data_IF_274425288666
#
_entry.id   IF_274425288666
#
_cell.length_a   1.000
_cell.length_b   1.000
_cell.length_c   1.000
_cell.angle_alpha   90.00
_cell.angle_beta   90.00
_cell.angle_gamma   90.00
#
_symmetry.space_group_name_H-M   'P 1'
#
loop_
_entity.id
_entity.type
_entity.pdbx_description
1 polymer ?
#
# COMPACT_ATOMS: atom_id res chain seq x y z
N UNK A 1 -7.12 41.83 -5.78
CA UNK A 1 -5.88 40.74 -5.62
C UNK A 1 -6.12 40.01 -4.98
N UNK A 2 -6.64 38.59 -5.58
CA UNK A 2 -6.71 36.97 -5.06
C UNK A 2 -5.11 36.88 -4.98
N UNK A 3 -4.45 36.69 -3.86
CA UNK A 3 -3.50 36.30 -3.03
C UNK A 3 -3.66 34.75 -3.21
N UNK A 4 -3.36 33.78 -4.05
CA UNK A 4 -3.21 32.38 -3.53
C UNK A 4 -1.85 32.32 -3.14
N UNK A 5 -2.20 31.66 -1.61
CA UNK A 5 -1.44 30.89 -0.85
C UNK A 5 -0.95 29.70 -1.18
N UNK A 6 0.08 29.67 -2.20
CA UNK A 6 0.44 28.28 -2.62
C UNK A 6 1.25 27.80 -0.70
N UNK A 7 -0.09 26.88 -0.82
CA UNK A 7 0.48 25.73 0.37
C UNK A 7 1.57 25.08 0.01
N UNK A 8 2.46 25.11 0.52
CA UNK A 8 3.42 23.83 0.89
C UNK A 8 3.09 22.42 1.23
N UNK A 9 2.98 21.83 -0.16
CA UNK A 9 2.67 20.28 0.35
C UNK A 9 3.22 19.97 1.12
N UNK A 10 3.04 19.39 2.55
CA UNK A 10 4.11 18.37 2.79
C UNK A 10 4.26 16.83 2.59
N UNK A 11 5.60 16.41 2.41
CA UNK A 11 5.54 14.83 1.87
C UNK A 11 5.32 14.29 2.98
N UNK A 12 4.16 13.38 3.42
CA UNK A 12 3.75 12.26 4.46
C UNK A 12 4.44 10.98 4.17
N UNK A 13 4.98 10.51 5.16
CA UNK A 13 5.85 9.20 5.01
C UNK A 13 5.36 8.41 6.67
N UNK A 14 5.16 7.21 6.00
CA UNK A 14 4.79 6.26 7.09
C UNK A 14 5.96 5.42 6.94
N UNK A 15 6.19 4.70 8.19
CA UNK A 15 7.79 4.30 8.52
C UNK A 15 7.17 3.15 9.30
N UNK A 16 7.75 1.96 9.21
CA UNK A 16 7.77 0.69 10.15
C UNK A 16 9.30 0.68 10.22
N UNK A 17 9.44 0.27 11.78
CA UNK A 17 10.98 0.16 12.22
C UNK A 17 11.26 -1.35 12.35
N UNK A 18 11.87 -1.67 12.14
CA UNK A 18 12.33 -3.19 12.89
C UNK A 18 13.57 -3.60 13.12
N UNK A 19 13.99 -4.27 13.99
CA UNK A 19 15.05 -4.43 15.04
C UNK A 19 16.05 -5.59 14.04
N UNK A 20 17.08 -5.91 14.39
CA UNK A 20 18.33 -7.37 13.65
C UNK A 20 17.32 -8.32 13.86
N UNK A 21 16.32 -8.95 14.47
CA UNK A 21 15.47 -9.85 14.35
C UNK A 21 14.26 -9.89 13.91
N UNK A 22 14.30 -8.88 13.22
CA UNK A 22 12.72 -8.09 12.43
C UNK A 22 11.67 -8.06 13.26
N UNK A 23 11.72 -7.22 14.47
CA UNK A 23 10.62 -7.41 15.78
C UNK A 23 10.47 -6.21 15.35
N UNK A 24 9.07 -5.54 15.34
CA UNK A 24 9.15 -4.23 15.02
C UNK A 24 9.15 -3.06 16.24
N UNK A 25 9.69 -1.93 16.16
CA UNK A 25 10.27 -1.20 17.24
C UNK A 25 9.32 0.21 17.73
N UNK A 26 8.55 0.15 18.22
CA UNK A 26 7.18 0.99 18.07
C UNK A 26 6.99 2.13 19.07
N UNK A 27 8.40 2.75 19.70
CA UNK A 27 8.40 3.64 20.33
C UNK A 27 10.07 4.08 20.93
N UNK A 28 9.99 4.57 18.97
CA UNK A 28 11.08 5.82 19.25
C UNK A 28 10.77 6.99 19.11
N UNK A 29 11.83 8.00 19.63
CA UNK A 29 10.96 9.58 19.67
C UNK A 29 12.01 10.05 17.89
N UNK A 30 11.34 11.36 17.62
CA UNK A 30 11.45 11.88 16.30
C UNK A 30 13.00 12.08 16.17
N UNK A 31 13.73 12.61 17.25
CA UNK A 31 15.22 12.61 17.25
C UNK A 31 15.98 11.50 16.55
N UNK A 32 15.08 9.97 16.90
CA UNK A 32 15.98 9.04 16.43
C UNK A 32 16.05 8.39 14.79
N UNK A 33 15.09 9.81 14.10
CA UNK A 33 14.64 9.44 12.63
C UNK A 33 14.98 10.82 11.49
N UNK A 34 16.32 10.59 11.05
CA UNK A 34 16.68 11.07 9.58
C UNK A 34 15.93 10.66 8.64
N UNK A 35 15.24 11.86 7.45
CA UNK A 35 14.88 11.60 6.44
C UNK A 35 15.80 12.47 5.28
N UNK A 36 16.08 12.02 4.24
CA UNK A 36 16.68 12.22 3.17
C UNK A 36 15.88 12.13 1.60
N UNK A 37 15.73 13.42 0.65
CA UNK A 37 15.22 13.47 -0.11
C UNK A 37 16.37 13.90 -1.11
N UNK A 38 16.49 12.80 -2.02
CA UNK A 38 17.48 13.13 -3.29
C UNK A 38 19.00 13.06 -2.66
N UNK A 39 19.38 12.28 -1.19
CA UNK A 39 20.27 12.22 -0.38
C UNK A 39 20.76 13.51 0.17
N UNK A 40 19.79 14.56 0.45
CA UNK A 40 19.67 15.92 0.87
C UNK A 40 18.74 15.40 2.37
N UNK A 41 19.43 15.57 3.53
CA UNK A 41 18.74 15.83 4.92
C UNK A 41 17.62 16.86 4.98
N UNK A 42 16.54 16.07 5.29
CA UNK A 42 15.64 16.82 5.57
C UNK A 42 14.77 17.45 6.70
N UNK A 43 14.39 18.41 6.96
CA UNK A 43 13.84 18.95 8.61
C UNK A 43 12.11 18.50 8.56
N UNK A 44 12.39 17.86 9.34
CA UNK A 44 11.36 16.64 9.76
C UNK A 44 9.90 17.78 10.53
N UNK A 45 8.44 17.90 10.09
CA UNK A 45 7.98 18.95 10.60
C UNK A 45 6.82 18.40 11.18
N UNK A 46 6.46 17.56 11.16
CA UNK A 46 5.67 16.24 11.91
C UNK A 46 6.14 15.33 12.34
N UNK A 47 5.65 14.70 13.39
CA UNK A 47 5.92 13.10 14.07
C UNK A 47 4.89 12.85 14.86
N UNK A 48 4.22 11.74 14.05
CA UNK A 48 2.80 10.67 15.10
C UNK A 48 3.46 9.50 14.85
N UNK A 49 2.83 9.04 16.03
CA UNK A 49 2.55 7.57 16.77
C UNK A 49 1.47 7.07 17.04
N UNK A 50 0.27 7.39 16.00
CA UNK A 50 -0.84 6.93 16.69
C UNK A 50 -1.37 5.79 15.58
N UNK A 51 -2.55 5.38 16.38
CA UNK A 51 -3.25 4.32 15.13
C UNK A 51 -4.10 5.09 14.56
N UNK A 52 -3.96 5.93 13.61
CA UNK A 52 -4.90 6.28 13.15
C UNK A 52 -5.97 5.72 11.84
N UNK A 53 -7.17 5.80 11.62
CA UNK A 53 -8.44 5.35 10.66
C UNK A 53 -7.53 5.31 9.07
N UNK A 54 -7.29 4.55 8.53
CA UNK A 54 -7.03 4.65 7.13
C UNK A 54 -8.10 4.06 6.14
N UNK A 55 -7.89 4.88 5.01
CA UNK A 55 -8.58 3.82 3.41
C UNK A 55 -7.91 3.38 3.27
N UNK A 56 -8.75 1.88 2.70
CA UNK A 56 -8.44 0.79 2.81
C UNK A 56 -8.89 0.59 1.08
N UNK A 57 -7.98 0.29 0.05
CA UNK A 57 -8.85 -1.19 -1.02
C UNK A 57 -7.82 -2.26 -0.65
N UNK A 58 -9.20 -3.14 -0.83
CA UNK A 58 -8.89 -4.77 -1.08
C UNK A 58 -9.21 -4.66 -2.92
N UNK A 59 -7.79 -5.59 -3.57
CA UNK A 59 -8.37 -5.96 -4.57
C UNK A 59 -8.11 -7.11 -4.23
N UNK A 60 -8.82 -7.89 -5.05
CA UNK A 60 -8.81 -9.31 -4.88
C UNK A 60 -8.76 -9.91 -6.75
N UNK A 61 -7.90 -10.96 -6.77
CA UNK A 61 -8.16 -12.21 -8.10
C UNK A 61 -9.24 -12.50 -8.57
N UNK A 62 -10.17 -12.62 -9.47
CA UNK A 62 -11.19 -13.85 -9.65
C UNK A 62 -10.87 -14.14 -11.04
N UNK A 63 -9.92 -14.19 -11.53
CA UNK A 63 -9.20 -15.01 -12.36
C UNK A 63 -9.51 -16.52 -12.53
N UNK A 64 -9.39 -17.19 -13.29
CA UNK A 64 -10.16 -18.96 -13.78
C UNK A 64 -9.66 -19.49 -12.52
N UNK A 65 -8.00 -19.52 -12.20
CA UNK A 65 -7.12 -20.09 -11.06
C UNK A 65 -7.55 -19.98 -10.44
N UNK A 66 -8.60 -18.76 -9.12
CA UNK A 66 -8.39 -18.53 -7.94
C UNK A 66 -9.90 -19.16 -7.43
N UNK A 67 -10.82 -20.04 -8.18
CA UNK A 67 -11.69 -20.94 -8.26
C UNK A 67 -11.88 -21.50 -6.85
N UNK A 68 -10.93 -22.35 -6.57
CA UNK A 68 -10.75 -23.02 -5.46
C UNK A 68 -10.36 -22.60 -4.10
N UNK A 69 -9.45 -21.56 -4.18
CA UNK A 69 -9.07 -19.85 -3.41
C UNK A 69 -9.64 -19.42 -3.00
N UNK A 70 -11.22 -19.14 -3.37
CA UNK A 70 -11.66 -17.61 -3.36
C UNK A 70 -11.86 -17.82 -1.33
N UNK A 71 -12.83 -19.03 -1.05
CA UNK A 71 -12.98 -19.23 0.30
C UNK A 71 -12.54 -18.82 1.65
N UNK A 72 -10.88 -19.32 1.02
CA UNK A 72 -10.07 -19.01 1.91
C UNK A 72 -9.48 -17.31 2.30
N UNK A 73 -9.59 -17.14 0.64
CA UNK A 73 -9.05 -15.73 0.87
C UNK A 73 -10.00 -14.64 1.51
N UNK A 74 -11.57 -14.79 1.01
CA UNK A 74 -12.85 -14.45 1.73
C UNK A 74 -12.51 -13.78 3.13
N UNK A 75 -12.16 -15.53 3.80
CA UNK A 75 -11.81 -15.83 5.14
C UNK A 75 -10.70 -14.59 5.64
N UNK A 76 -10.09 -14.63 5.13
CA UNK A 76 -8.62 -14.00 5.10
C UNK A 76 -8.78 -12.67 5.24
N UNK A 77 -9.28 -11.82 4.36
CA UNK A 77 -9.94 -10.74 4.36
C UNK A 77 -10.90 -10.42 5.16
N UNK A 78 -12.06 -11.00 5.66
CA UNK A 78 -13.01 -10.60 6.54
C UNK A 78 -12.39 -10.70 7.88
N UNK A 79 -11.07 -12.00 8.40
CA UNK A 79 -10.31 -11.59 8.87
C UNK A 79 -9.19 -10.05 9.50
N UNK A 80 -9.18 -9.40 8.63
CA UNK A 80 -8.58 -8.21 8.39
C UNK A 80 -9.42 -7.22 8.21
N UNK A 81 -10.28 -7.04 7.92
CA UNK A 81 -11.69 -5.90 8.20
C UNK A 81 -11.73 -6.11 9.50
N UNK A 82 -11.92 -7.46 10.41
CA UNK A 82 -12.45 -7.76 12.03
C UNK A 82 -11.09 -7.11 12.97
N UNK A 83 -9.53 -7.13 12.71
CA UNK A 83 -8.90 -6.40 13.06
C UNK A 83 -8.33 -4.79 12.48
N UNK A 84 -9.13 -4.42 11.97
CA UNK A 84 -9.05 -2.75 11.59
C UNK A 84 -10.06 -2.01 12.10
N UNK A 85 -9.36 -1.12 12.42
CA UNK A 85 -10.11 0.25 13.03
C UNK A 85 -11.24 0.06 12.82
N UNK A 86 -11.96 0.13 14.19
CA UNK A 86 -14.03 0.66 13.38
C UNK A 86 -14.09 1.66 12.87
N UNK A 87 -13.04 2.60 12.59
CA UNK A 87 -13.21 3.66 11.84
C UNK A 87 -12.35 3.70 10.31
N UNK A 88 -12.15 2.90 10.02
CA UNK A 88 -11.16 2.31 8.55
C UNK A 88 -12.43 2.30 7.53
N UNK A 89 -12.21 2.83 6.46
CA UNK A 89 -12.76 2.97 5.37
C UNK A 89 -12.72 2.32 4.21
N UNK A 90 -13.26 0.81 4.08
CA UNK A 90 -12.69 0.02 3.55
C UNK A 90 -13.72 -0.32 2.37
N UNK A 91 -12.75 0.17 1.09
CA UNK A 91 -13.31 -0.54 -0.94
C UNK A 91 -13.19 -1.90 -0.82
N UNK A 92 -14.22 -2.35 -1.97
CA UNK A 92 -13.29 -3.70 -2.38
C UNK A 92 -13.57 -3.75 -4.18
N UNK A 93 -12.53 -3.91 -4.61
CA UNK A 93 -12.74 -4.46 -6.31
C UNK A 93 -12.42 -5.85 -6.36
N UNK A 94 -13.17 -6.62 -7.23
CA UNK A 94 -12.78 -7.65 -7.88
C UNK A 94 -12.32 -7.69 -9.53
N UNK A 95 -11.27 -8.79 -9.86
CA UNK A 95 -10.93 -8.05 -10.88
C UNK A 95 -10.55 -9.42 -11.71
N UNK A 96 -10.58 -9.69 -13.18
CA UNK A 96 -10.12 -10.44 -13.64
C UNK A 96 -9.73 -9.89 -14.75
N UNK A 97 -10.12 -10.23 -16.57
CA UNK A 97 -9.94 -9.37 -17.38
C UNK A 97 -10.63 -7.83 -17.42
N UNK A 98 -11.34 -8.00 -16.54
CA UNK A 98 -12.21 -6.25 -16.05
C UNK A 98 -11.87 -6.57 -14.61
N UNK A 99 -11.98 -4.86 -14.55
CA UNK A 99 -12.27 -4.96 -12.57
C UNK A 99 -13.42 -4.18 -12.46
N UNK A 100 -14.41 -4.25 -11.04
CA UNK A 100 -15.26 -4.28 -10.58
C UNK A 100 -15.37 -3.63 -9.75
N UNK A 101 -15.98 -2.37 -8.86
CA UNK A 101 -16.41 -1.94 -7.50
C UNK A 101 -17.44 -2.73 -7.09
N UNK A 102 -17.07 -3.49 -5.86
CA UNK A 102 -18.18 -4.27 -6.10
C UNK A 102 -18.98 -3.83 -4.84
N UNK A 103 -17.88 -2.76 -3.83
CA UNK A 103 -18.51 -2.24 -2.76
C UNK A 103 -17.46 -0.96 -2.18
N UNK A 104 -18.19 0.01 -2.28
CA UNK A 104 -17.31 1.56 -2.49
C UNK A 104 -17.37 1.25 -0.31
N UNK A 105 -16.56 2.25 0.00
CA UNK A 105 -15.77 2.85 0.90
C UNK A 105 -16.83 2.70 2.07
N UNK A 106 -16.46 1.93 3.33
CA UNK A 106 -17.36 1.57 3.79
C UNK A 106 -17.16 1.04 5.34
N UNK A 107 -17.40 1.38 6.55
CA UNK A 107 -16.92 0.91 7.73
C UNK A 107 -17.83 -0.58 8.10
N UNK A 108 -19.02 -0.63 7.41
CA UNK A 108 -20.14 -1.97 7.87
C UNK A 108 -19.46 -3.37 7.32
N UNK A 109 -18.79 -4.24 8.36
CA UNK A 109 -17.99 -5.34 7.99
C UNK A 109 -19.55 -6.32 7.10
N UNK A 110 -20.82 -6.08 7.67
CA UNK A 110 -21.87 -6.66 6.42
C UNK A 110 -21.64 -6.53 5.56
N UNK A 111 -21.78 -5.37 5.03
CA UNK A 111 -21.62 -5.02 3.46
C UNK A 111 -19.96 -5.48 2.71
N UNK A 112 -19.44 -5.20 3.51
CA UNK A 112 -17.85 -5.89 3.32
C UNK A 112 -18.38 -6.95 2.74
N UNK A 113 -18.49 -8.02 3.83
CA UNK A 113 -18.64 -9.56 3.80
C UNK A 113 -19.44 -10.09 2.63
N UNK A 114 -20.76 -9.19 2.36
CA UNK A 114 -21.28 -9.39 1.27
C UNK A 114 -21.28 -9.31 -0.04
N UNK A 115 -20.01 -8.25 -0.16
CA UNK A 115 -19.55 -7.89 -1.71
C UNK A 115 -18.96 -9.15 -1.78
N UNK A 116 -17.76 -9.80 -0.99
CA UNK A 116 -16.85 -10.60 -1.04
C UNK A 116 -17.90 -12.26 -1.52
N UNK A 117 -19.34 -12.24 -1.36
CA UNK A 117 -20.09 -13.72 -1.99
C UNK A 117 -20.26 -13.76 -3.17
N UNK A 118 -20.64 -12.90 -3.84
CA UNK A 118 -21.05 -12.77 -5.31
C UNK A 118 -20.49 -12.70 -6.18
N UNK A 119 -19.22 -13.38 -6.32
CA UNK A 119 -18.29 -13.51 -7.64
C UNK A 119 -18.26 -14.74 -7.95
N UNK A 120 -18.38 -14.76 -9.18
CA UNK A 120 -17.78 -15.53 -10.13
C UNK A 120 -16.28 -16.05 -10.84
N UNK A 121 -15.59 -16.53 -10.25
CA UNK A 121 -14.32 -16.55 -11.00
C UNK A 121 -14.13 -17.23 -12.32
N UNK A 122 -13.76 -16.26 -13.18
CA UNK A 122 -13.18 -16.81 -14.81
C UNK A 122 -12.20 -16.04 -15.24
N UNK A 123 -11.88 -16.29 -16.23
CA UNK A 123 -11.39 -15.14 -17.42
C UNK A 123 -9.78 -14.92 -16.96
N UNK A 124 -8.85 -14.27 -17.95
CA UNK A 124 -7.55 -13.60 -17.35
C UNK A 124 -7.36 -12.71 -16.31
N UNK A 125 -5.93 -12.52 -16.14
CA UNK A 125 -5.87 -11.18 -15.01
C UNK A 125 -4.57 -9.93 -15.56
N UNK A 126 -6.15 -9.03 -15.42
CA UNK A 126 -5.31 -7.52 -15.94
C UNK A 126 -5.15 -6.79 -14.31
N UNK A 127 -4.06 -7.59 -14.15
CA UNK A 127 -3.46 -6.88 -12.65
C UNK A 127 -3.01 -5.72 -12.11
N UNK A 128 -2.20 -5.16 -13.72
CA UNK A 128 -1.82 -3.78 -13.46
C UNK A 128 -3.16 -2.76 -13.10
N UNK A 129 -4.35 -2.70 -14.46
CA UNK A 129 -5.20 -2.18 -14.86
C UNK A 129 -6.31 -1.99 -13.30
N UNK A 130 -6.43 -2.86 -12.34
CA UNK A 130 -6.76 -3.06 -11.49
C UNK A 130 -6.39 -2.21 -10.64
N UNK A 131 -4.61 -2.49 -10.04
CA UNK A 131 -4.20 -1.77 -9.09
C UNK A 131 -4.10 0.01 -9.79
N UNK A 132 -4.08 0.11 -10.80
CA UNK A 132 -3.97 1.55 -11.54
C UNK A 132 -5.39 2.06 -11.01
N UNK A 133 -6.37 1.44 -11.67
CA UNK A 133 -7.96 1.90 -11.37
C UNK A 133 -8.21 1.98 -9.37
N UNK A 134 -8.24 1.38 -9.09
CA UNK A 134 -8.27 1.57 -7.10
C UNK A 134 -7.41 2.53 -6.69
N UNK A 135 -5.97 2.45 -7.44
CA UNK A 135 -5.10 3.62 -6.57
C UNK A 135 -5.86 5.01 -7.21
N UNK A 136 -6.53 4.91 -8.17
CA UNK A 136 -7.14 6.28 -8.92
C UNK A 136 -8.58 6.76 -8.00
N UNK A 137 -9.18 5.71 -8.03
CA UNK A 137 -10.57 5.74 -6.66
C UNK A 137 -10.04 5.86 -5.13
N UNK A 138 -8.87 5.18 -4.67
CA UNK A 138 -8.43 5.82 -3.87
C UNK A 138 -7.82 7.02 -3.20
N UNK A 139 -7.49 7.90 -4.27
CA UNK A 139 -6.59 8.85 -4.17
C UNK A 139 -8.04 10.25 -3.95
N UNK A 140 -8.72 9.71 -5.23
CA UNK A 140 -9.93 10.99 -5.70
C UNK A 140 -11.03 10.91 -4.43
N UNK A 141 -11.29 9.58 -3.77
CA UNK A 141 -12.30 9.26 -2.56
C UNK A 141 -12.60 9.14 -1.60
N UNK A 142 -11.05 9.29 -0.80
CA UNK A 142 -10.14 8.87 0.27
C UNK A 142 -10.90 9.61 1.44
N UNK A 143 -11.62 9.53 2.06
CA UNK A 143 -11.44 10.41 2.97
C UNK A 143 -10.80 10.85 4.52
N UNK A 144 -9.50 9.64 4.70
CA UNK A 144 -8.36 9.24 5.46
C UNK A 144 -7.41 9.70 4.91
N UNK A 145 -6.15 10.21 5.50
CA UNK A 145 -4.98 10.66 4.68
C UNK A 145 -3.77 9.24 4.42
N UNK A 146 -4.32 8.43 5.63
CA UNK A 146 -3.26 7.40 5.54
C UNK A 146 -4.33 5.72 4.59
N UNK A 147 -3.50 6.21 3.22
CA UNK A 147 -3.94 5.22 2.33
C UNK A 147 -3.11 3.98 1.87
N UNK A 148 -4.18 2.88 2.26
CA UNK A 148 -3.56 1.52 1.75
C UNK A 148 -4.22 0.50 0.33
N UNK A 149 -3.78 -0.13 -0.09
CA UNK A 149 -3.96 -1.33 -1.31
C UNK A 149 -3.63 -2.19 -0.67
N UNK A 150 -4.32 -3.68 -0.53
CA UNK A 150 -3.99 -4.69 -0.25
C UNK A 150 -4.43 -5.53 -1.56
N UNK A 151 -3.50 -6.33 -2.32
CA UNK A 151 -3.92 -7.12 -3.69
C UNK A 151 -3.44 -8.55 -3.17
N UNK A 152 -4.60 -9.26 -3.60
CA UNK A 152 -4.62 -10.89 -3.49
C UNK A 152 -4.76 -11.66 -4.75
N UNK A 153 -3.45 -11.92 -5.76
CA UNK A 153 -3.61 -12.95 -6.54
C UNK A 153 -2.82 -13.89 -6.38
N UNK A 154 -3.05 -15.18 -7.13
CA UNK A 154 -2.29 -15.92 -7.73
C UNK A 154 -1.87 -16.29 -9.17
N UNK A 155 -1.77 -14.79 -10.00
CA UNK A 155 -1.25 -15.28 -11.10
C UNK A 155 -0.65 -13.81 -11.40
N UNK A 156 -0.10 -14.11 -12.92
CA UNK A 156 1.15 -12.79 -13.36
C UNK A 156 -0.20 -11.75 -14.03
N UNK A 157 0.55 -10.84 -14.45
CA UNK A 157 -0.62 -10.19 -15.48
C UNK A 157 -0.54 -9.96 -16.42
N UNK A 158 -1.48 -10.71 -17.22
CA UNK A 158 -1.23 -11.18 -18.85
C UNK A 158 -2.57 -10.69 -19.56
N UNK A 159 -3.19 -9.53 -19.31
CA UNK A 159 -4.54 -8.59 -19.61
C UNK A 159 -4.33 -7.57 -19.71
N UNK A 160 -3.52 -6.87 -18.61
CA UNK A 160 -3.67 -4.92 -18.76
C UNK A 160 -3.34 -4.38 -19.68
N UNK A 161 -3.80 -3.55 -19.44
CA UNK A 161 -3.56 -2.49 -20.99
C UNK A 161 -2.33 -1.18 -20.23
N UNK A 162 -2.03 -1.23 -18.67
CA UNK A 162 -1.62 -0.50 -18.03
C UNK A 162 -0.34 -1.35 -18.35
N UNK A 163 1.08 -0.98 -18.08
CA UNK A 163 2.20 -1.61 -17.64
C UNK A 163 2.92 -1.17 -16.31
N UNK A 164 3.62 -2.52 -15.72
CA UNK A 164 4.13 -1.96 -14.79
C UNK A 164 4.93 -0.93 -14.22
N UNK A 165 5.36 -0.28 -15.25
CA UNK A 165 6.04 1.19 -15.01
C UNK A 165 4.70 1.99 -14.84
N UNK A 166 3.69 1.70 -15.48
CA UNK A 166 2.98 2.98 -15.28
C UNK A 166 1.96 2.64 -13.97
N UNK A 167 1.41 1.10 -13.11
CA UNK A 167 1.29 0.78 -12.09
C UNK A 167 2.16 1.60 -11.23
N UNK A 168 3.76 1.05 -11.37
CA UNK A 168 4.01 1.46 -10.22
C UNK A 168 4.56 3.48 -10.46
N UNK A 169 4.44 4.10 -11.19
CA UNK A 169 4.13 5.46 -10.97
C UNK A 169 2.77 6.21 -10.52
N UNK A 170 1.91 5.66 -10.69
CA UNK A 170 0.68 5.58 -9.98
C UNK A 170 0.59 5.17 -8.31
N UNK A 171 1.14 4.40 -8.14
CA UNK A 171 1.52 4.41 -6.35
C UNK A 171 2.56 5.38 -5.86
N UNK A 172 3.45 5.60 -6.51
CA UNK A 172 4.53 6.40 -6.40
C UNK A 172 4.14 7.92 -6.53
N UNK A 173 2.80 8.13 -6.92
CA UNK A 173 2.60 9.63 -6.74
C UNK A 173 2.68 10.62 -5.29
N UNK A 174 2.57 11.43 -5.57
CA UNK A 174 2.78 12.12 -3.96
C UNK A 174 1.74 11.59 -3.09
N UNK A 175 1.24 11.32 -1.79
CA UNK A 175 0.80 11.01 -0.92
C UNK A 175 -0.31 9.96 -2.03
N UNK A 176 0.42 8.37 -3.16
CA UNK A 176 0.05 7.65 -3.40
C UNK A 176 -0.26 6.79 -2.40
N UNK A 177 -0.64 5.36 -2.48
CA UNK A 177 -1.03 4.42 -1.08
C UNK A 177 0.35 3.54 -1.18
N UNK A 178 0.35 3.09 0.15
CA UNK A 178 1.31 1.84 0.59
C UNK A 178 0.37 0.74 -0.19
N UNK A 179 1.37 -0.47 -0.65
CA UNK A 179 0.58 -1.45 -1.86
C UNK A 179 1.32 -2.51 -0.68
N UNK A 180 0.33 -3.19 -0.10
CA UNK A 180 0.57 -5.11 0.41
C UNK A 180 0.06 -5.55 -0.89
N UNK A 181 0.69 -7.07 -1.05
CA UNK A 181 0.07 -7.46 -1.76
C UNK A 181 0.37 -8.90 -1.41
N UNK A 182 -0.23 -10.43 -1.68
CA UNK A 182 -0.39 -11.81 -1.26
C UNK A 182 -0.40 -12.30 -2.79
N UNK A 183 0.52 -13.04 -2.96
CA UNK A 183 1.10 -13.45 -4.04
C UNK A 183 0.97 -15.22 -3.82
N UNK A 184 -0.77 -16.03 -3.79
CA UNK A 184 -0.53 -17.52 -3.47
C UNK A 184 -0.20 -18.09 -4.85
N UNK A 185 0.89 -19.25 -3.96
CA UNK A 185 1.06 -20.10 -4.83
C UNK A 185 0.40 -21.14 -5.51
N UNK A 186 0.66 -21.41 -6.61
CA UNK A 186 0.03 -21.85 -7.81
C UNK A 186 0.72 -21.67 -9.41
N UNK A 187 0.19 -22.84 -10.11
CA UNK A 187 0.89 -22.45 -11.32
C UNK A 187 0.97 -21.44 -12.42
N UNK A 188 -0.14 -19.98 -11.62
CA UNK A 188 0.09 -18.86 -12.49
C UNK A 188 0.57 -17.99 -12.17
N UNK A 189 2.03 -17.69 -10.67
CA UNK A 189 2.19 -16.78 -10.16
C UNK A 189 3.90 -17.36 -10.45
N UNK A 190 4.48 -17.25 -11.46
CA UNK A 190 5.83 -17.43 -11.65
C UNK A 190 6.75 -16.52 -11.42
N UNK A 191 7.83 -16.28 -11.33
CA UNK A 191 9.27 -15.72 -10.81
C UNK A 191 9.11 -14.11 -11.08
N UNK A 192 8.77 -13.58 -12.46
CA UNK A 192 8.57 -12.63 -12.64
C UNK A 192 7.11 -12.24 -12.24
N UNK A 193 5.90 -12.85 -12.26
CA UNK A 193 5.24 -12.06 -11.34
C UNK A 193 5.20 -11.61 -9.65
N UNK A 194 6.17 -12.17 -9.20
CA UNK A 194 6.80 -12.55 -7.75
C UNK A 194 7.23 -11.14 -7.44
N UNK A 195 8.68 -10.81 -8.61
CA UNK A 195 9.54 -9.68 -8.88
C UNK A 195 8.35 -8.36 -9.02
N UNK A 196 7.61 -8.37 -9.94
CA UNK A 196 6.35 -7.39 -9.86
C UNK A 196 5.74 -7.08 -9.08
N UNK A 197 5.21 -8.15 -7.98
CA UNK A 197 4.65 -7.79 -6.86
C UNK A 197 5.29 -7.25 -5.81
N UNK A 198 6.95 -7.67 -5.53
CA UNK A 198 7.68 -7.13 -4.87
C UNK A 198 7.68 -6.22 -4.92
N UNK A 199 8.60 -5.75 -6.22
CA UNK A 199 8.83 -4.32 -6.59
C UNK A 199 8.38 -3.24 -6.46
N UNK A 200 6.39 -2.86 -6.39
CA UNK A 200 5.42 -2.11 -6.57
C UNK A 200 5.41 -2.07 -5.20
N UNK A 201 5.33 -3.21 -3.97
CA UNK A 201 5.07 -2.93 -2.30
C UNK A 201 6.05 -2.31 -1.82
N UNK A 202 7.43 -2.78 -2.36
CA UNK A 202 8.65 -2.24 -1.84
C UNK A 202 8.51 -0.82 -2.08
N UNK A 203 8.85 -0.35 -3.37
CA UNK A 203 8.52 1.23 -3.69
C UNK A 203 7.41 2.12 -3.33
N UNK A 204 6.38 2.03 -2.42
CA UNK A 204 5.75 1.84 -1.72
C UNK A 204 5.58 2.24 -0.55
N UNK A 205 6.72 1.27 0.34
CA UNK A 205 6.72 0.95 1.56
C UNK A 205 6.17 -0.02 2.56
N UNK A 206 5.40 -1.05 0.94
CA UNK A 206 4.61 -2.26 1.99
C UNK A 206 5.05 -3.03 1.98
N UNK A 207 4.53 -4.54 1.91
CA UNK A 207 5.28 -5.70 1.53
C UNK A 207 4.49 -6.63 0.89
N UNK A 208 5.32 -7.55 0.10
CA UNK A 208 5.03 -9.08 -0.67
C UNK A 208 5.45 -9.69 0.52
N UNK A 209 3.89 -10.75 0.22
CA UNK A 209 3.96 -12.29 0.92
C UNK A 209 3.28 -12.90 -0.64
N UNK A 210 4.66 -14.00 0.15
CA UNK A 210 4.08 -15.37 -0.53
C UNK A 210 3.91 -16.84 -0.17
N UNK A 211 2.71 -16.92 0.79
CA UNK A 211 2.50 -17.87 1.56
C UNK A 211 2.35 -19.54 0.54
N UNK A 212 3.05 -19.95 1.79
CA UNK A 212 3.25 -21.84 0.75
C UNK A 212 2.45 -22.14 0.74
N UNK A 213 0.63 -21.98 1.46
CA UNK A 213 -0.24 -22.67 1.77
C UNK A 213 -0.98 -21.51 2.28
N UNK A 214 -2.47 -21.84 1.67
CA UNK A 214 -3.55 -21.06 1.94
C UNK A 214 -3.96 -20.74 3.29
N UNK A 215 -3.43 -21.65 4.34
CA UNK A 215 -3.81 -21.39 4.92
C UNK A 215 -2.84 -20.46 6.47
N UNK A 216 -1.84 -19.54 5.62
CA UNK A 216 -0.97 -18.64 5.90
C UNK A 216 -1.91 -17.47 5.39
N UNK A 217 -2.70 -17.39 4.77
CA UNK A 217 -3.10 -16.13 4.04
C UNK A 217 -3.71 -15.37 5.35
N UNK A 218 -4.35 -16.12 6.23
CA UNK A 218 -5.03 -15.71 7.66
C UNK A 218 -4.31 -14.80 8.85
N UNK A 219 -2.93 -15.70 8.83
CA UNK A 219 -1.95 -14.86 9.50
C UNK A 219 -1.30 -14.09 8.97
N UNK A 220 -1.18 -13.86 7.76
CA UNK A 220 -0.50 -12.52 6.92
C UNK A 220 -1.82 -11.35 7.26
N UNK A 221 -2.50 -11.38 6.67
CA UNK A 221 -3.82 -10.40 7.06
C UNK A 221 -3.65 -10.28 8.30
N UNK A 222 -3.47 -10.63 9.11
CA UNK A 222 -3.36 -10.47 10.75
C UNK A 222 -2.31 -9.42 11.08
N UNK A 223 -1.29 -10.17 10.55
CA UNK A 223 0.26 -9.41 10.10
C UNK A 223 0.31 -8.12 9.98
N UNK A 224 -0.02 -7.74 8.55
CA UNK A 224 -0.34 -7.17 7.68
C UNK A 224 -1.32 -5.57 8.65
N UNK A 225 -2.59 -6.06 9.07
CA UNK A 225 -3.23 -5.15 10.40
C UNK A 225 -2.32 -4.39 11.25
N UNK A 226 -1.30 -5.34 11.55
CA UNK A 226 -0.75 -4.95 12.95
C UNK A 226 0.32 -4.02 12.31
N UNK A 227 0.71 -4.37 11.34
CA UNK A 227 2.02 -3.67 10.31
C UNK A 227 1.55 -2.02 10.39
N UNK A 228 -0.04 -1.93 9.62
CA UNK A 228 -0.53 -0.39 9.09
C UNK A 228 -0.68 0.37 10.45
N UNK A 229 -0.91 -0.45 12.04
CA UNK A 229 -1.32 0.65 13.26
C UNK A 229 0.17 0.73 13.60
N UNK A 230 1.37 0.16 13.86
CA UNK A 230 2.32 0.03 14.00
C UNK A 230 3.59 1.37 13.48
N UNK A 231 3.00 1.79 12.69
CA UNK A 231 3.58 2.69 12.08
C UNK A 231 3.78 3.80 12.34
N UNK A 232 5.40 4.65 12.08
CA UNK A 232 5.28 6.24 12.32
C UNK A 232 5.36 6.92 11.25
N UNK A 233 3.98 8.16 11.60
CA UNK A 233 3.70 8.94 10.25
C UNK A 233 4.89 10.25 10.76
N UNK A 234 5.18 10.55 9.70
CA UNK A 234 6.63 11.13 9.61
C UNK A 234 6.86 12.40 8.45
N UNK A 235 6.58 13.67 8.28
CA UNK A 235 5.82 14.66 7.56
C UNK A 235 7.44 15.69 7.41
N UNK A 236 7.89 16.33 6.30
CA UNK A 236 8.53 17.18 6.13
C UNK A 236 8.47 18.36 5.15
N UNK A 237 8.81 19.05 4.80
CA UNK A 237 8.51 19.89 3.95
C UNK A 237 9.84 20.16 2.67
N UNK A 238 9.65 19.56 1.32
CA UNK A 238 10.71 19.57 0.85
C UNK A 238 11.41 20.67 0.68
N UNK A 239 12.58 21.13 0.22
CA UNK A 239 13.16 22.12 -0.05
C UNK A 239 13.05 22.61 -1.56
N UNK A 240 12.14 24.02 -1.71
CA UNK A 240 12.27 24.71 -3.10
C UNK A 240 13.60 24.71 -3.96
N UNK A 241 14.14 23.94 -4.63
CA UNK A 241 15.26 23.82 -5.28
C UNK A 241 14.82 23.65 -6.67
N UNK A 242 14.95 25.02 -7.71
CA UNK A 242 15.11 25.01 -9.28
C UNK A 242 14.17 24.07 -9.98
N UNK A 243 14.10 23.62 -10.92
CA UNK A 243 13.39 22.57 -11.64
C UNK A 243 13.91 20.86 -10.84
N UNK A 244 12.74 20.39 -10.38
CA UNK A 244 12.85 19.41 -9.60
C UNK A 244 12.63 18.10 -10.84
N UNK A 245 13.41 17.03 -10.71
CA UNK A 245 13.33 16.24 -11.47
C UNK A 245 11.99 15.12 -11.05
N UNK A 246 11.17 14.73 -12.40
CA UNK A 246 9.89 13.99 -11.82
C UNK A 246 9.90 13.16 -10.71
N UNK A 247 11.36 12.35 -10.72
CA UNK A 247 10.94 11.27 -9.44
C UNK A 247 11.92 12.00 -8.12
N UNK A 248 11.89 11.74 -7.14
CA UNK A 248 12.66 12.17 -6.13
C UNK A 248 12.81 11.21 -4.99
N UNK A 249 13.45 10.71 -4.55
CA UNK A 249 14.57 9.54 -3.82
C UNK A 249 14.10 9.68 -2.59
N UNK A 250 13.87 8.61 -1.77
CA UNK A 250 13.54 8.69 -0.42
C UNK A 250 14.11 7.75 0.75
N UNK A 251 15.11 8.20 1.32
CA UNK A 251 15.84 7.20 2.32
C UNK A 251 15.36 8.07 3.61
N UNK A 252 14.97 6.82 4.35
CA UNK A 252 14.87 7.12 5.99
C UNK A 252 15.34 5.73 6.96
N UNK A 253 16.40 6.74 7.40
CA UNK A 253 17.06 6.08 8.97
C UNK A 253 16.59 6.22 10.31
N UNK A 254 16.71 5.34 11.29
CA UNK A 254 16.44 4.99 12.61
C UNK A 254 18.15 4.86 13.51
N UNK A 255 17.93 5.38 14.27
CA UNK A 255 18.91 5.36 15.32
C UNK A 255 18.82 5.38 16.93
N UNK A 256 18.63 4.40 17.28
CA UNK A 256 18.37 4.67 18.87
C UNK A 256 19.09 4.28 19.95
N UNK A 257 19.87 4.73 21.07
CA UNK A 257 20.40 4.06 22.37
C UNK A 257 19.74 3.17 22.54
N UNK A 258 20.81 1.91 22.98
CA UNK A 258 19.70 0.17 23.25
C UNK A 258 19.94 -0.47 22.29
N UNK A 259 19.47 -0.05 20.72
CA UNK A 259 19.41 -0.64 20.10
C UNK A 259 20.60 -0.86 18.92
N UNK A 260 20.70 -2.13 18.00
CA UNK A 260 21.40 -2.37 17.18
C UNK A 260 21.56 -1.50 15.88
N UNK A 261 21.33 -2.46 14.86
CA UNK A 261 21.26 -1.77 13.48
C UNK A 261 19.69 -1.79 13.38
N UNK A 262 18.71 -0.67 13.12
CA UNK A 262 17.74 -0.68 12.57
C UNK A 262 17.57 -0.34 11.53
N UNK A 263 16.27 -1.26 10.93
CA UNK A 263 16.27 -1.02 9.79
C UNK A 263 14.49 -0.44 9.68
N UNK A 264 14.70 0.88 8.50
CA UNK A 264 13.23 2.00 8.44
C UNK A 264 13.11 1.11 6.93
N UNK A 265 11.43 0.37 6.70
CA UNK A 265 10.49 0.53 5.93
C UNK A 265 9.98 1.88 5.43
N UNK A 266 9.71 2.42 4.59
CA UNK A 266 8.75 3.38 4.21
C UNK A 266 8.87 3.62 2.53
N UNK A 267 8.28 4.28 1.82
CA UNK A 267 8.69 4.40 0.20
C UNK A 267 10.23 4.80 -0.17
N UNK A 268 10.02 4.31 -1.04
CA UNK A 268 11.35 4.58 -1.71
C UNK A 268 11.26 5.83 -2.74
N UNK A 269 10.41 6.37 -2.56
CA UNK A 269 10.60 8.20 -3.15
C UNK A 269 8.39 7.96 -3.62
N UNK A 270 8.66 9.36 -4.76
CA UNK A 270 7.72 9.49 -5.46
C UNK A 270 7.86 10.32 -6.68
N UNK A 271 6.58 10.37 -7.84
CA UNK A 271 6.78 11.33 -8.86
C UNK A 271 5.36 12.79 -8.53
N UNK A 272 6.37 13.71 -8.90
CA UNK A 272 5.73 14.68 -8.76
C UNK A 272 4.34 14.74 -9.79
N UNK A 273 3.45 15.31 -9.42
CA UNK A 273 2.02 16.03 -10.41
C UNK A 273 2.80 15.95 -11.56
N UNK A 274 1.97 15.37 -12.39
CA UNK A 274 2.03 16.44 -13.99
C UNK A 274 1.77 17.50 -14.48
N UNK A 275 2.42 18.78 -13.91
CA UNK A 275 1.65 19.58 -14.15
C UNK A 275 0.92 20.63 -15.60
N UNK A 276 -0.17 19.60 -15.84
CA UNK A 276 -0.96 20.16 -17.08
C UNK A 276 -0.65 21.57 -17.10
N UNK A 277 -0.03 21.88 -18.11
CA UNK A 277 -0.02 22.94 -18.42
C UNK A 277 -0.72 23.68 -19.81
#
# INVERSE_FOLDING_TARGET
MFVFKKQVEEVVLHATVMDEQRRLVPYLDRSAFTVYEDGVPQTITSFRREDVPVAMGIVIDNSGSMRDKRAEVNRAVMNLVRASNPEDEIFVVNFSQNYYLDQDFTSDANLLQASLRQVSTRGSTALYDAIVASAVHLNNNAHMDKKILMVITDGQDNMSQQTLQEATRRLQQVNGPMLFTIGLSGNGLQTTGRQALQSLADGTGGVAYFPDSLAQVSDITRTVAHDIRSQYIVAYKPRKQGARPAYQSIKMEARAPGYGRLTVRTRTGFYQPENNR
#
